data_IF_783981313125
#
_entry.id   IF_783981313125
#
_cell.length_a   1.000
_cell.length_b   1.000
_cell.length_c   1.000
_cell.angle_alpha   90.00
_cell.angle_beta   90.00
_cell.angle_gamma   90.00
#
_symmetry.space_group_name_H-M   'P 1'
#
loop_
_entity.id
_entity.type
_entity.pdbx_description
1 polymer ?
#
# COMPACT_ATOMS: atom_id res chain seq x y z
N UNK A 1 -25.72 2.91 1.70
CA UNK A 1 -24.21 4.12 1.48
C UNK A 1 -23.34 4.13 2.45
N UNK A 2 -22.35 4.34 1.64
CA UNK A 2 -20.75 4.27 2.08
C UNK A 2 -20.75 5.56 3.22
N UNK A 3 -20.16 5.62 4.26
CA UNK A 3 -20.03 6.49 5.30
C UNK A 3 -18.81 6.71 4.67
N UNK A 4 -18.63 7.98 3.90
CA UNK A 4 -17.00 8.20 3.54
C UNK A 4 -16.29 8.88 4.21
N UNK A 5 -16.57 9.39 5.04
CA UNK A 5 -16.03 10.27 6.36
C UNK A 5 -14.82 9.16 7.25
N UNK A 6 -16.31 8.11 7.82
CA UNK A 6 -15.80 7.02 8.75
C UNK A 6 -14.77 6.30 7.77
N UNK A 7 -14.76 5.95 6.64
CA UNK A 7 -14.09 4.79 5.73
C UNK A 7 -12.87 5.51 5.06
N UNK A 8 -12.66 6.66 5.31
CA UNK A 8 -11.52 7.75 4.88
C UNK A 8 -10.40 7.61 6.00
N UNK A 9 -11.19 7.98 7.48
CA UNK A 9 -10.38 7.27 8.82
C UNK A 9 -9.88 6.18 8.41
N UNK A 10 -11.09 5.17 8.83
CA UNK A 10 -10.36 3.51 8.47
C UNK A 10 -8.77 3.35 7.62
N UNK A 11 -9.03 4.14 6.40
CA UNK A 11 -8.32 3.97 5.83
C UNK A 11 -7.08 4.68 5.75
N UNK A 12 -6.86 6.22 6.50
CA UNK A 12 -5.75 6.32 7.14
C UNK A 12 -4.70 5.68 7.94
N UNK A 13 -5.66 4.69 8.91
CA UNK A 13 -5.41 4.28 9.54
C UNK A 13 -4.56 2.42 9.20
N UNK A 14 -5.08 2.43 8.31
CA UNK A 14 -4.17 1.22 7.37
C UNK A 14 -3.04 1.62 6.77
N UNK A 15 -3.47 2.48 5.88
CA UNK A 15 -2.29 2.95 5.53
C UNK A 15 -1.27 4.01 6.56
N UNK A 16 -1.41 4.57 7.46
CA UNK A 16 -0.41 3.97 8.72
C UNK A 16 0.57 3.17 8.95
N UNK A 17 -0.74 1.69 9.46
CA UNK A 17 0.45 0.49 9.70
C UNK A 17 1.02 0.29 8.59
N UNK A 18 0.91 0.07 7.67
CA UNK A 18 1.35 -0.25 6.25
C UNK A 18 2.60 0.59 6.21
N UNK A 19 2.57 2.13 6.40
CA UNK A 19 3.67 3.06 6.11
C UNK A 19 4.90 2.60 7.84
N UNK A 20 4.46 2.11 8.79
CA UNK A 20 5.10 1.30 9.71
C UNK A 20 6.00 0.30 9.52
N UNK A 21 5.41 -0.76 8.46
CA UNK A 21 5.76 -1.91 8.20
C UNK A 21 6.92 -1.96 7.29
N UNK A 22 6.36 -0.86 6.33
CA UNK A 22 7.47 0.04 5.72
C UNK A 22 9.38 0.09 6.10
N UNK A 23 8.70 0.94 7.18
CA UNK A 23 9.48 1.63 7.62
C UNK A 23 10.34 1.07 9.14
N UNK A 24 9.98 -0.01 9.11
CA UNK A 24 10.91 -1.00 10.21
C UNK A 24 11.55 -2.24 9.60
N UNK A 25 10.92 -2.73 8.04
CA UNK A 25 11.78 -3.62 6.90
C UNK A 25 13.09 -2.68 6.39
N UNK A 26 12.70 -1.49 6.25
CA UNK A 26 14.03 -0.78 5.97
C UNK A 26 14.70 -0.53 6.45
N UNK A 27 15.03 -0.90 7.95
CA UNK A 27 15.78 -0.57 9.33
C UNK A 27 16.63 -2.09 9.06
N UNK A 28 15.60 -3.10 8.91
CA UNK A 28 16.26 -4.69 8.43
C UNK A 28 17.26 -4.81 7.35
N UNK A 29 16.94 -4.14 6.25
CA UNK A 29 17.23 -4.12 5.20
C UNK A 29 18.37 -3.76 5.08
N UNK A 30 18.49 -2.45 5.79
CA UNK A 30 19.74 -1.83 6.19
C UNK A 30 21.21 -2.23 6.30
N UNK A 31 20.61 -3.92 7.87
CA UNK A 31 21.02 -4.41 8.29
C UNK A 31 22.12 -5.28 7.68
N UNK A 32 21.06 -6.12 6.61
CA UNK A 32 21.45 -6.95 6.43
C UNK A 32 21.61 -6.93 4.92
N UNK A 33 21.48 -5.64 4.22
CA UNK A 33 21.88 -5.94 2.57
C UNK A 33 23.12 -5.27 2.12
N UNK A 34 24.13 -6.01 1.96
CA UNK A 34 25.29 -5.79 1.07
C UNK A 34 25.66 -6.00 -0.43
N UNK A 35 24.41 -6.77 -0.85
CA UNK A 35 24.55 -7.81 -2.37
C UNK A 35 23.55 -6.89 -2.89
N UNK A 36 23.84 -6.27 -4.20
CA UNK A 36 22.35 -5.92 -4.97
C UNK A 36 21.14 -7.02 -5.65
N UNK A 37 21.75 -8.37 -5.55
CA UNK A 37 20.81 -9.20 -5.99
C UNK A 37 19.76 -9.04 -5.02
N UNK A 38 20.33 -9.54 -3.47
CA UNK A 38 19.72 -9.30 -2.21
C UNK A 38 18.85 -8.17 -1.84
N UNK A 39 19.06 -7.15 -2.49
CA UNK A 39 18.31 -6.06 -2.73
C UNK A 39 17.29 -5.69 -3.21
N UNK A 40 16.84 -6.65 -4.44
CA UNK A 40 16.52 -6.52 -5.08
C UNK A 40 14.94 -7.50 -4.70
N UNK A 41 15.53 -8.69 -4.30
CA UNK A 41 14.74 -10.11 -3.47
C UNK A 41 14.07 -9.51 -2.54
N UNK A 42 14.52 -8.49 -1.72
CA UNK A 42 14.08 -7.78 -0.73
C UNK A 42 13.38 -7.46 -0.94
N UNK A 43 12.94 -6.34 -1.84
CA UNK A 43 12.36 -4.96 -2.07
C UNK A 43 10.96 -5.99 -2.40
N UNK A 44 11.43 -6.72 -3.43
CA UNK A 44 10.19 -7.99 -3.78
C UNK A 44 9.35 -8.26 -3.10
N UNK A 45 10.08 -8.85 -2.33
CA UNK A 45 9.41 -9.76 -0.61
C UNK A 45 8.41 -8.05 -0.06
N UNK A 46 9.01 -7.08 0.10
CA UNK A 46 8.25 -6.11 0.83
C UNK A 46 7.39 -5.79 0.00
N UNK A 47 7.35 -5.24 -1.08
CA UNK A 47 6.50 -4.92 -2.14
C UNK A 47 5.08 -5.84 -1.88
N UNK A 48 5.35 -7.75 -1.71
CA UNK A 48 4.11 -8.27 -2.00
C UNK A 48 3.90 -7.94 -0.70
N UNK A 49 4.45 -8.27 1.01
CA UNK A 49 4.08 -8.82 1.74
C UNK A 49 3.13 -7.23 2.72
N UNK A 50 3.47 -5.85 2.06
CA UNK A 50 2.70 -4.77 2.28
C UNK A 50 1.38 -4.87 0.86
N UNK A 51 1.45 -5.39 -0.26
CA UNK A 51 0.23 -5.39 -0.61
C UNK A 51 -0.40 -6.57 -0.01
N UNK A 52 -0.03 -7.42 0.32
CA UNK A 52 -1.09 -8.74 1.34
C UNK A 52 -1.43 -7.84 2.12
N UNK A 53 -0.90 -7.40 3.08
CA UNK A 53 -1.40 -6.75 4.57
C UNK A 53 -2.36 -5.73 3.84
N UNK A 54 -2.76 -4.69 3.09
CA UNK A 54 -3.45 -3.64 2.14
C UNK A 54 -4.65 -4.83 1.90
N UNK A 55 -4.45 -5.31 1.14
CA UNK A 55 -5.75 -6.44 0.56
C UNK A 55 -6.40 -6.99 1.27
N UNK A 56 -5.98 -7.29 2.79
CA UNK A 56 -6.13 -8.42 3.79
C UNK A 56 -7.37 -7.52 4.89
N UNK A 57 -6.81 -6.03 4.84
CA UNK A 57 -7.45 -4.99 5.87
C UNK A 57 -8.56 -4.41 4.83
N UNK A 58 -8.17 -3.75 3.52
CA UNK A 58 -9.24 -3.30 2.71
C UNK A 58 -10.55 -4.38 3.03
N UNK A 59 -10.20 -5.68 2.33
CA UNK A 59 -11.14 -6.75 2.00
C UNK A 59 -12.03 -7.03 3.62
N UNK A 60 -11.41 -6.55 4.49
CA UNK A 60 -12.37 -6.83 5.97
C UNK A 60 -13.26 -5.60 5.79
N UNK A 61 -12.96 -4.08 5.24
CA UNK A 61 -13.18 -2.96 5.65
C UNK A 61 -14.80 -3.03 4.91
N UNK A 62 -14.58 -3.36 3.54
CA UNK A 62 -15.15 -3.16 2.16
C UNK A 62 -15.45 -4.35 1.16
N UNK A 63 -16.51 -5.80 1.20
CA UNK A 63 -15.97 -7.11 0.83
C UNK A 63 -16.19 -6.95 -0.40
N UNK A 64 -17.25 -5.65 -0.59
CA UNK A 64 -17.76 -5.85 -2.03
C UNK A 64 -16.65 -5.18 -3.31
N UNK A 65 -15.62 -4.74 -2.83
CA UNK A 65 -14.79 -4.10 -3.44
C UNK A 65 -13.92 -5.05 -4.05
N UNK A 66 -13.34 -4.57 -5.56
CA UNK A 66 -12.46 -5.56 -6.14
C UNK A 66 -10.67 -4.37 -5.88
N UNK A 67 -9.88 -5.13 -6.77
CA UNK A 67 -8.39 -4.04 -6.56
C UNK A 67 -8.06 -4.10 -7.62
N UNK A 68 -7.28 -2.56 -8.10
CA UNK A 68 -6.46 -2.51 -8.92
C UNK A 68 -5.23 -2.36 -8.20
N UNK A 69 -4.07 -3.76 -8.33
CA UNK A 69 -2.43 -3.57 -7.21
C UNK A 69 -1.55 -4.29 -8.04
N UNK A 70 -0.53 -3.85 -7.83
CA UNK A 70 0.74 -4.13 -8.82
C UNK A 70 1.29 -5.58 -8.71
N UNK A 71 1.56 -5.78 -7.57
CA UNK A 71 1.55 -7.51 -7.30
C UNK A 71 1.08 -8.74 -7.46
N UNK A 72 -0.50 -8.04 -8.11
CA UNK A 72 -1.55 -9.08 -8.52
C UNK A 72 -2.15 -9.72 -7.18
N UNK A 73 -1.91 -9.65 -6.06
CA UNK A 73 -2.60 -10.25 -4.59
C UNK A 73 -4.01 -10.07 -4.33
N UNK A 74 -5.09 -9.18 -5.67
CA UNK A 74 -6.04 -9.41 -5.81
C UNK A 74 -6.70 -8.77 -6.85
N UNK A 75 -7.75 -8.45 -7.72
CA UNK A 75 -7.96 -8.71 -8.83
C UNK A 75 -9.35 -8.08 -8.81
N UNK A 76 -9.49 -7.16 -9.69
CA UNK A 76 -10.88 -6.38 -10.42
C UNK A 76 -11.78 -6.86 -11.35
N UNK A 77 -13.06 -7.48 -10.91
CA UNK A 77 -13.82 -8.23 -11.82
C UNK A 77 -15.20 -7.56 -11.89
N UNK A 78 -15.28 -6.18 -12.11
CA UNK A 78 -16.27 -5.09 -12.46
C UNK A 78 -17.17 -5.06 -11.26
N UNK A 79 -16.64 -5.30 -9.99
CA UNK A 79 -17.20 -5.20 -8.85
C UNK A 79 -17.85 -3.35 -9.02
N UNK A 80 -18.82 -3.10 -8.20
CA UNK A 80 -19.21 -1.74 -7.78
C UNK A 80 -18.15 -0.54 -7.22
N UNK A 81 -17.18 -1.31 -6.52
CA UNK A 81 -16.30 -0.44 -5.81
C UNK A 81 -15.05 -1.12 -6.23
N UNK A 82 -13.87 -0.15 -6.08
CA UNK A 82 -12.59 -0.29 -6.76
C UNK A 82 -11.61 0.12 -6.01
N UNK A 83 -10.92 -0.59 -4.88
CA UNK A 83 -9.51 -0.28 -4.38
C UNK A 83 -8.33 0.16 -5.49
N UNK A 84 -7.76 1.64 -5.66
CA UNK A 84 -6.69 1.10 -6.73
C UNK A 84 -5.15 1.77 -5.39
N UNK A 85 -4.53 0.47 -5.32
CA UNK A 85 -3.58 0.29 -4.23
C UNK A 85 -2.29 0.62 -4.86
N UNK A 86 -1.30 1.03 -4.24
CA UNK A 86 0.22 1.55 -4.71
C UNK A 86 1.08 1.07 -2.88
N UNK A 87 1.25 -0.11 -2.97
CA UNK A 87 1.81 -0.24 -1.27
C UNK A 87 3.02 -0.18 -1.63
N UNK A 88 4.04 0.62 -2.19
CA UNK A 88 5.05 1.28 -2.18
C UNK A 88 5.53 2.24 -3.53
N UNK A 89 5.29 3.58 -3.31
CA UNK A 89 4.98 4.16 -4.79
C UNK A 89 6.82 5.32 -4.08
N UNK A 90 7.30 4.53 -4.95
CA UNK A 90 9.37 5.47 -4.69
C UNK A 90 10.12 4.54 -4.36
N UNK A 91 9.93 2.99 -5.01
CA UNK A 91 10.57 2.07 -4.87
C UNK A 91 12.58 2.32 -4.69
N UNK A 92 12.82 3.41 -5.67
CA UNK A 92 14.24 3.60 -5.72
C UNK A 92 14.54 4.39 -4.66
N UNK A 93 13.34 5.33 -4.63
CA UNK A 93 13.76 5.90 -3.25
C UNK A 93 13.99 5.51 -2.06
N UNK A 94 13.10 4.29 -1.73
CA UNK A 94 13.15 3.47 -0.50
C UNK A 94 14.36 2.12 -0.59
N UNK A 95 14.80 1.95 -1.28
CA UNK A 95 16.18 1.50 -1.79
C UNK A 95 17.44 1.78 -1.41
N UNK A 96 17.15 3.41 -1.66
CA UNK A 96 18.35 4.08 -0.84
C UNK A 96 18.43 4.83 -0.07
N UNK A 97 17.05 4.75 0.71
CA UNK A 97 16.53 5.31 1.97
C UNK A 97 16.56 6.55 1.91
N UNK A 98 15.77 7.78 0.37
CA UNK A 98 15.71 8.66 0.29
C UNK A 98 14.04 9.38 0.25
N UNK A 99 13.61 10.24 1.07
CA UNK A 99 12.40 10.70 1.01
C UNK A 99 12.01 10.83 -0.82
N UNK A 100 11.14 11.22 -1.22
CA UNK A 100 9.90 10.15 -0.31
C UNK A 100 9.77 8.93 -0.97
N UNK A 101 8.71 8.23 0.09
CA UNK A 101 8.47 6.69 -0.58
C UNK A 101 7.25 6.39 0.24
N UNK A 102 5.89 6.33 -0.23
CA UNK A 102 4.72 6.42 0.03
C UNK A 102 3.81 5.26 0.26
N UNK A 103 2.99 5.28 0.34
CA UNK A 103 1.89 4.67 0.70
C UNK A 103 0.47 4.86 -0.17
N UNK A 104 0.18 4.51 -1.22
CA UNK A 104 -1.18 4.96 -1.88
C UNK A 104 -2.19 4.36 -1.74
N UNK A 105 -3.61 4.84 -1.61
CA UNK A 105 -4.92 4.08 -1.68
C UNK A 105 -6.06 4.67 -1.91
N UNK A 106 -6.86 4.83 -3.20
CA UNK A 106 -7.60 5.45 -3.64
C UNK A 106 -8.70 4.31 -3.73
N UNK A 107 -10.15 4.97 -3.29
CA UNK A 107 -11.46 3.85 -3.87
C UNK A 107 -12.47 4.62 -4.88
N UNK A 108 -12.48 4.10 -5.79
CA UNK A 108 -13.52 4.65 -6.93
C UNK A 108 -14.99 3.82 -6.72
N UNK A 109 -15.30 4.49 -7.74
CA UNK A 109 -16.97 3.66 -7.73
C UNK A 109 -16.35 3.48 -9.34
N UNK A 110 -17.56 3.03 -10.28
CA UNK A 110 -17.50 2.69 -11.91
C UNK A 110 -17.28 4.06 -12.08
N UNK A 111 -17.65 5.28 -11.64
CA UNK A 111 -17.79 6.51 -12.40
C UNK A 111 -16.90 7.17 -11.64
N UNK A 112 -16.86 7.62 -10.06
CA UNK A 112 -15.66 8.80 -9.41
C UNK A 112 -15.07 7.82 -8.46
N UNK A 113 -14.14 8.57 -8.56
CA UNK A 113 -12.98 9.04 -7.64
C UNK A 113 -13.62 9.27 -5.80
N UNK A 114 -13.87 8.15 -4.78
CA UNK A 114 -14.89 8.61 -3.61
C UNK A 114 -13.60 8.96 -2.59
N UNK A 115 -12.71 8.57 -2.88
CA UNK A 115 -11.57 9.05 -1.70
C UNK A 115 -10.23 8.87 -2.20
N UNK A 116 -9.45 9.34 -1.07
CA UNK A 116 -7.76 9.30 -1.80
C UNK A 116 -7.03 8.92 -0.55
N UNK A 117 -5.85 8.32 -0.34
CA UNK A 117 -5.23 8.50 0.92
C UNK A 117 -3.40 8.14 0.56
N UNK A 118 -2.53 8.96 0.79
CA UNK A 118 -1.42 9.13 0.85
C UNK A 118 -0.25 9.07 1.94
N UNK A 119 0.14 8.33 2.36
CA UNK A 119 0.63 8.44 3.66
C UNK A 119 2.34 7.97 2.92
N UNK A 120 2.80 9.41 3.50
CA UNK A 120 4.57 9.57 3.01
C UNK A 120 5.16 9.20 4.21
N UNK A 121 5.91 7.72 4.57
CA UNK A 121 6.20 7.23 4.91
C UNK A 121 7.55 7.53 6.13
N UNK A 122 8.75 8.45 5.56
CA UNK A 122 9.93 8.58 6.28
C UNK A 122 9.93 10.07 6.33
N UNK A 123 8.84 10.98 6.38
CA UNK A 123 8.72 12.01 7.18
C UNK A 123 8.14 11.99 8.41
N UNK A 124 8.59 12.97 9.43
CA UNK A 124 8.19 12.64 10.63
C UNK A 124 7.29 13.97 11.49
#
# INVERSE_FOLDING_TARGET
MLDLEQLTADVCRIATAAGHFLKEERKNFRRESVIEKCTHDYVSYVDKESERRLVTELSALLPEAGFIAEEGSATYNDEPYCWVIDPLDGTTNYIHDNAPYCVSIALRSRDELLLGVVYEVCRL
#
